data_IF_113118162982
#
_entry.id   IF_113118162982
#
_cell.length_a   1.000
_cell.length_b   1.000
_cell.length_c   1.000
_cell.angle_alpha   90.00
_cell.angle_beta   90.00
_cell.angle_gamma   90.00
#
_symmetry.space_group_name_H-M   'P 1'
#
loop_
_entity.id
_entity.type
_entity.pdbx_description
1 polymer ?
#
# COMPACT_ATOMS: atom_id res chain seq x y z
N UNK A 1 11.40 33.62 -28.11
CA UNK A 1 10.09 33.70 -27.92
C UNK A 1 9.19 32.09 -27.50
N UNK A 2 9.76 32.13 -26.06
CA UNK A 2 8.99 30.77 -25.62
C UNK A 2 7.44 30.50 -25.58
N UNK A 3 7.07 30.36 -26.44
CA UNK A 3 5.46 29.78 -26.00
C UNK A 3 4.84 28.80 -24.92
N UNK A 4 4.98 29.82 -23.63
CA UNK A 4 4.93 29.14 -22.49
C UNK A 4 3.20 28.62 -22.58
N UNK A 5 3.05 27.67 -22.98
CA UNK A 5 2.13 26.59 -23.05
C UNK A 5 1.66 26.48 -21.41
N UNK A 6 0.47 27.83 -21.45
CA UNK A 6 0.11 28.01 -19.35
C UNK A 6 -1.35 27.18 -19.67
N UNK A 7 -1.59 25.93 -18.65
CA UNK A 7 -2.65 25.06 -18.33
C UNK A 7 -3.58 26.62 -18.43
N UNK A 8 -4.81 26.15 -18.81
CA UNK A 8 -6.65 26.53 -18.55
C UNK A 8 -6.54 26.76 -16.92
N UNK A 9 -7.22 27.87 -16.37
CA UNK A 9 -6.79 27.95 -14.38
C UNK A 9 -8.06 27.17 -14.22
N UNK A 10 -8.63 26.45 -15.26
CA UNK A 10 -9.45 25.59 -14.10
C UNK A 10 -9.43 23.99 -14.18
N UNK A 11 -8.08 23.44 -15.08
CA UNK A 11 -7.56 22.80 -15.16
C UNK A 11 -6.51 22.64 -13.74
N UNK A 12 -5.94 23.72 -13.80
CA UNK A 12 -4.78 24.11 -12.37
C UNK A 12 -5.13 24.10 -11.23
N UNK A 13 -6.59 24.55 -11.19
CA UNK A 13 -7.54 24.48 -9.67
C UNK A 13 -7.83 22.75 -9.52
N UNK A 14 -8.65 22.24 -10.82
CA UNK A 14 -8.62 20.64 -10.49
C UNK A 14 -7.64 20.10 -10.14
N UNK A 15 -6.02 20.50 -11.11
CA UNK A 15 -4.93 19.67 -10.26
C UNK A 15 -4.94 19.70 -8.91
N UNK A 16 -4.79 20.63 -8.42
CA UNK A 16 -4.58 21.68 -7.36
C UNK A 16 -5.66 20.96 -6.48
N UNK A 17 -6.72 20.39 -6.59
CA UNK A 17 -7.71 19.51 -5.99
C UNK A 17 -7.11 18.33 -6.18
N UNK A 18 -7.18 17.76 -7.01
CA UNK A 18 -6.85 16.23 -7.20
C UNK A 18 -5.21 15.72 -6.28
N UNK A 19 -4.72 16.84 -6.16
CA UNK A 19 -3.39 16.63 -5.30
C UNK A 19 -3.18 16.77 -3.98
N UNK A 20 -4.28 17.73 -3.61
CA UNK A 20 -4.19 17.62 -1.82
C UNK A 20 -5.40 16.91 -1.43
N UNK A 21 -5.87 16.18 -2.56
CA UNK A 21 -6.83 14.64 -2.13
C UNK A 21 -5.84 13.64 -1.79
N UNK A 22 -4.97 13.15 -3.33
CA UNK A 22 -3.90 12.80 -2.92
C UNK A 22 -2.96 12.71 -1.57
N UNK A 23 -2.60 13.88 -1.30
CA UNK A 23 -2.04 14.20 -0.32
C UNK A 23 -2.64 13.26 1.37
N UNK A 24 -4.09 14.04 1.36
CA UNK A 24 -5.35 13.58 2.34
C UNK A 24 -5.02 11.90 2.38
N UNK A 25 -5.13 11.09 1.05
CA UNK A 25 -5.47 9.48 0.50
C UNK A 25 -3.77 9.09 1.16
N UNK A 26 -2.49 9.69 0.79
CA UNK A 26 -1.51 9.35 1.27
C UNK A 26 -1.85 9.00 3.44
N UNK A 27 -1.55 10.38 3.79
CA UNK A 27 -1.77 10.08 5.18
C UNK A 27 -3.13 9.32 5.89
N UNK A 28 -4.12 8.90 5.30
CA UNK A 28 -5.26 7.94 5.64
C UNK A 28 -4.51 6.36 5.31
N UNK A 29 -3.69 6.26 4.17
CA UNK A 29 -3.12 5.17 3.94
C UNK A 29 -2.21 4.64 5.22
N UNK A 30 -1.15 5.90 5.26
CA UNK A 30 -0.31 5.51 6.68
C UNK A 30 -1.11 5.10 7.58
N UNK A 31 -2.14 5.46 8.24
CA UNK A 31 -2.74 5.19 9.33
C UNK A 31 -3.67 3.80 9.22
N UNK A 32 -3.91 3.34 7.97
CA UNK A 32 -4.32 2.22 7.95
C UNK A 32 -3.44 1.11 7.95
N UNK A 33 -2.55 1.48 6.99
CA UNK A 33 -1.31 0.55 6.78
C UNK A 33 -0.50 0.48 7.96
N UNK A 34 -0.19 1.38 9.05
CA UNK A 34 0.34 1.22 10.80
C UNK A 34 -0.88 -0.13 11.39
N UNK A 35 -1.86 0.44 11.66
CA UNK A 35 -2.86 -0.09 12.18
C UNK A 35 -3.06 -2.01 11.86
N UNK A 36 -3.08 -1.87 10.38
CA UNK A 36 -3.20 -3.30 10.48
C UNK A 36 -2.37 -4.41 10.89
N UNK A 37 -0.98 -3.60 11.71
CA UNK A 37 -0.14 -4.55 12.29
C UNK A 37 -0.91 -5.26 13.49
N UNK A 38 -1.78 -4.56 14.32
CA UNK A 38 -2.38 -4.69 15.60
C UNK A 38 -3.35 -5.98 15.48
N UNK A 39 -3.91 -6.40 14.58
CA UNK A 39 -4.71 -7.36 14.76
C UNK A 39 -3.70 -8.80 14.48
N UNK A 40 -2.67 -8.47 13.76
CA UNK A 40 -1.29 -9.45 13.77
C UNK A 40 -0.32 -9.74 14.32
N UNK A 41 -0.69 -8.61 15.38
CA UNK A 41 0.69 -8.76 16.91
C UNK A 41 -0.09 -9.71 18.08
N UNK A 42 -1.68 -9.40 17.61
CA UNK A 42 -2.54 -10.20 18.57
C UNK A 42 -2.37 -11.69 18.04
N UNK A 43 -1.76 -12.17 17.16
CA UNK A 43 -1.40 -13.57 16.93
C UNK A 43 -0.02 -13.69 17.35
N UNK A 44 0.56 -14.32 18.01
CA UNK A 44 1.76 -14.94 18.28
C UNK A 44 2.22 -16.58 19.23
N UNK A 45 2.86 -16.59 18.65
CA UNK A 45 4.03 -18.38 19.24
C UNK A 45 3.48 -19.51 18.45
N UNK A 46 3.56 -19.76 16.99
CA UNK A 46 3.56 -21.31 16.94
C UNK A 46 2.93 -21.12 15.64
N UNK A 47 2.72 -20.28 14.92
CA UNK A 47 2.03 -20.04 13.27
C UNK A 47 3.20 -19.82 12.38
N UNK A 48 3.38 -20.67 11.60
CA UNK A 48 4.71 -20.18 10.75
C UNK A 48 4.26 -18.73 9.91
N UNK A 49 5.27 -18.32 9.43
CA UNK A 49 5.16 -16.97 8.68
C UNK A 49 4.45 -16.77 7.54
N UNK A 50 4.80 -17.94 6.98
CA UNK A 50 4.09 -18.37 5.08
C UNK A 50 2.90 -18.85 5.78
N UNK A 51 2.35 -18.86 6.73
CA UNK A 51 1.13 -19.46 7.23
C UNK A 51 0.32 -18.22 7.29
N UNK A 52 0.96 -17.29 8.30
CA UNK A 52 0.74 -15.77 8.81
C UNK A 52 -0.04 -14.97 7.21
N UNK A 53 0.97 -15.46 6.97
CA UNK A 53 0.78 -14.48 5.24
C UNK A 53 0.02 -14.97 4.49
N UNK A 54 0.01 -15.78 4.29
CA UNK A 54 -0.94 -16.90 2.74
C UNK A 54 -2.56 -16.41 3.65
N UNK A 55 -2.79 -16.24 4.88
CA UNK A 55 -4.21 -16.14 5.46
C UNK A 55 -4.81 -14.52 5.38
N UNK A 56 -3.37 -13.68 5.85
CA UNK A 56 -3.56 -12.24 5.61
C UNK A 56 -4.00 -12.05 4.10
N UNK A 57 -3.14 -12.53 3.23
CA UNK A 57 -3.81 -12.02 1.40
C UNK A 57 -5.27 -12.48 1.41
N UNK A 58 -5.46 -13.84 1.62
CA UNK A 58 -6.97 -14.10 1.97
C UNK A 58 -7.80 -13.30 2.13
N UNK A 59 -7.60 -12.72 3.38
CA UNK A 59 -8.15 -11.38 4.14
C UNK A 59 -8.00 -10.28 2.73
N UNK A 60 -7.07 -9.82 2.33
CA UNK A 60 -6.88 -8.89 1.47
C UNK A 60 -7.78 -9.39 0.11
N UNK A 61 -7.71 -10.50 -0.35
CA UNK A 61 -8.74 -11.26 -1.44
C UNK A 61 -10.09 -10.82 -1.44
N UNK A 62 -10.17 -10.95 -0.19
CA UNK A 62 -11.95 -10.80 0.21
C UNK A 62 -12.08 -9.23 0.19
N UNK A 63 -11.45 -8.80 0.65
CA UNK A 63 -11.36 -7.26 0.56
C UNK A 63 -11.16 -6.42 0.06
N UNK A 64 -10.31 -6.92 -1.28
CA UNK A 64 -10.16 -6.03 -2.25
C UNK A 64 -11.46 -6.48 -3.40
N UNK A 65 -11.99 -7.27 -3.66
CA UNK A 65 -13.18 -8.16 -4.11
C UNK A 65 -14.89 -7.37 -3.74
N UNK A 66 -15.10 -7.40 -2.61
CA UNK A 66 -15.91 -7.11 -1.39
C UNK A 66 -16.14 -5.46 -1.89
N UNK A 67 -15.13 -4.61 -1.12
CA UNK A 67 -14.73 -3.07 -1.07
C UNK A 67 -15.36 -2.10 -2.12
N UNK A 68 -14.47 -2.91 -3.44
CA UNK A 68 -14.94 -1.99 -4.94
C UNK A 68 -16.42 -2.35 -5.31
N UNK A 69 -17.01 -4.03 -5.04
CA UNK A 69 -18.35 -4.07 -5.17
C UNK A 69 -19.21 -3.43 -4.06
N UNK A 70 -19.00 -3.06 -3.47
CA UNK A 70 -19.70 -1.59 -2.19
C UNK A 70 -19.67 -0.36 -3.02
N UNK A 71 -18.52 0.19 -3.20
CA UNK A 71 -18.15 1.11 -3.12
C UNK A 71 -18.74 1.70 -4.88
N UNK A 72 -18.59 0.81 -5.82
CA UNK A 72 -18.77 1.22 -6.88
C UNK A 72 -19.56 0.06 -8.17
N UNK A 73 -19.44 -1.45 -7.01
CA UNK A 73 -20.39 -2.39 -7.93
C UNK A 73 -19.42 -2.76 -9.17
N UNK A 74 -19.10 -3.93 -9.41
CA UNK A 74 -18.12 -4.91 -10.10
C UNK A 74 -18.22 -4.45 -12.00
N UNK A 75 -19.13 -3.86 -12.21
CA UNK A 75 -19.47 -3.26 -13.61
C UNK A 75 -18.40 -2.24 -13.85
N UNK A 76 -17.87 -1.72 -12.99
CA UNK A 76 -16.90 -0.23 -13.29
C UNK A 76 -15.24 -1.66 -13.50
N UNK A 77 -15.42 -2.12 -13.22
CA UNK A 77 -14.00 -3.18 -13.23
C UNK A 77 -14.17 -3.89 -14.49
N UNK A 78 -15.40 -4.60 -14.72
CA UNK A 78 -15.32 -4.42 -16.44
C UNK A 78 -15.54 -3.77 -17.55
N UNK A 79 -16.15 -2.28 -16.65
CA UNK A 79 -15.50 -1.23 -17.89
C UNK A 79 -14.14 -1.04 -18.62
N UNK A 80 -13.67 -0.75 -17.10
CA UNK A 80 -11.84 -0.59 -17.37
C UNK A 80 -11.21 -1.37 -17.83
N UNK A 81 -11.33 -2.84 -17.51
CA UNK A 81 -11.31 -3.94 -18.11
C UNK A 81 -11.35 -4.01 -19.59
N UNK A 82 -12.28 -3.62 -20.33
CA UNK A 82 -12.45 -3.29 -21.69
C UNK A 82 -11.86 -2.38 -22.43
N UNK A 83 -11.40 -1.11 -21.50
CA UNK A 83 -11.02 -0.35 -21.75
C UNK A 83 -8.80 -0.18 -22.01
N UNK A 84 -8.55 -1.24 -21.42
CA UNK A 84 -7.57 -1.26 -20.99
C UNK A 84 -6.88 -2.66 -20.70
N UNK A 85 -7.49 -3.89 -21.50
CA UNK A 85 -7.36 -5.38 -20.54
C UNK A 85 -5.46 -5.65 -20.82
N UNK A 86 -4.48 -5.29 -21.43
CA UNK A 86 -3.38 -4.99 -21.38
C UNK A 86 -3.02 -5.09 -20.15
N UNK A 87 -3.81 -4.67 -18.97
CA UNK A 87 -3.02 -4.01 -17.50
C UNK A 87 -3.40 -5.14 -16.47
N UNK A 88 -4.71 -6.49 -16.89
CA UNK A 88 -4.60 -7.08 -16.22
C UNK A 88 -3.46 -8.20 -16.16
N UNK A 89 -2.62 -8.36 -16.85
CA UNK A 89 -1.46 -9.20 -17.13
C UNK A 89 -0.06 -8.29 -16.17
N UNK A 90 -0.28 -7.13 -16.05
CA UNK A 90 0.31 -6.33 -15.40
C UNK A 90 0.23 -6.33 -14.14
N UNK A 91 -0.83 -6.08 -13.62
CA UNK A 91 -1.76 -6.25 -12.38
C UNK A 91 -0.83 -7.82 -11.91
N UNK A 92 -1.55 -8.75 -12.38
CA UNK A 92 -1.09 -10.31 -11.62
C UNK A 92 0.23 -10.42 -11.21
N UNK A 93 1.03 -9.62 -12.59
CA UNK A 93 2.31 -9.77 -12.31
C UNK A 93 3.03 -9.20 -11.24
N UNK A 94 2.17 -8.09 -10.67
CA UNK A 94 2.49 -6.89 -9.87
C UNK A 94 2.31 -7.77 -8.53
N UNK A 95 1.02 -8.51 -8.51
CA UNK A 95 0.60 -9.48 -7.26
C UNK A 95 1.46 -10.40 -7.01
N UNK A 96 2.44 -10.97 -7.94
CA UNK A 96 2.99 -11.91 -7.65
C UNK A 96 4.45 -11.21 -7.35
N UNK A 97 4.92 -10.37 -8.00
CA UNK A 97 6.17 -9.73 -7.20
C UNK A 97 6.37 -9.08 -6.07
N UNK A 98 5.12 -9.10 -5.69
CA UNK A 98 4.64 -8.76 -4.04
C UNK A 98 4.93 -9.62 -3.24
N UNK A 99 4.02 -10.69 -3.80
CA UNK A 99 3.97 -12.05 -2.85
C UNK A 99 5.15 -12.84 -2.71
N UNK A 100 6.48 -12.81 -3.29
CA UNK A 100 7.37 -13.12 -3.75
C UNK A 100 8.70 -12.07 -2.72
N UNK A 101 8.08 -11.15 -2.54
CA UNK A 101 9.05 -9.96 -2.09
C UNK A 101 8.34 -10.29 -0.66
N UNK A 102 7.19 -10.25 -0.04
CA UNK A 102 6.94 -10.37 0.97
C UNK A 102 7.25 -11.78 1.68
N UNK A 103 7.52 -13.14 0.63
CA UNK A 103 8.20 -14.02 1.62
C UNK A 103 10.07 -13.53 1.99
N UNK A 104 10.70 -12.86 0.65
CA UNK A 104 11.86 -12.43 0.85
C UNK A 104 12.33 -11.97 1.98
N UNK A 105 11.38 -11.06 2.75
CA UNK A 105 11.37 -10.25 4.00
C UNK A 105 11.55 -11.88 5.01
N UNK A 106 10.58 -12.34 5.16
CA UNK A 106 10.21 -13.58 6.03
C UNK A 106 12.23 -14.00 5.85
N UNK A 107 12.18 -14.29 4.69
CA UNK A 107 13.97 -15.41 5.00
C UNK A 107 14.99 -14.21 5.28
N UNK A 108 14.98 -12.87 4.99
CA UNK A 108 15.59 -11.78 5.77
C UNK A 108 15.55 -11.51 7.01
N UNK A 109 14.63 -11.78 7.62
CA UNK A 109 14.27 -11.20 9.15
C UNK A 109 15.01 -12.47 9.70
N UNK A 110 15.05 -13.58 9.18
CA UNK A 110 14.96 -14.84 9.58
C UNK A 110 16.91 -14.97 9.88
N UNK A 111 17.56 -14.84 8.61
CA UNK A 111 18.81 -15.28 8.32
C UNK A 111 19.64 -13.96 8.95
N UNK A 112 19.38 -12.55 9.02
CA UNK A 112 19.98 -11.36 9.31
C UNK A 112 19.64 -10.11 10.24
N UNK A 113 18.24 -10.64 11.12
CA UNK A 113 17.40 -9.92 12.18
C UNK A 113 17.27 -8.90 11.45
N UNK A 114 15.62 -8.64 11.83
CA UNK A 114 14.61 -7.49 11.78
C UNK A 114 15.62 -6.25 11.38
N UNK A 115 16.43 -6.35 12.38
CA UNK A 115 17.54 -4.12 12.47
C UNK A 115 18.62 -4.21 10.83
N UNK A 116 19.27 -6.00 10.54
CA UNK A 116 19.61 -5.33 9.37
C UNK A 116 18.42 -5.52 8.08
N UNK A 117 17.74 -6.27 8.16
CA UNK A 117 16.71 -6.49 7.01
C UNK A 117 16.10 -4.73 6.57
N UNK A 118 15.37 -4.67 7.55
CA UNK A 118 14.34 -3.64 7.37
C UNK A 118 14.93 -2.32 6.44
N UNK A 119 15.88 -1.80 6.66
CA UNK A 119 16.94 -1.14 5.81
C UNK A 119 17.22 -1.40 4.98
N UNK A 120 17.26 -2.61 4.66
CA UNK A 120 18.09 -2.83 3.21
C UNK A 120 16.78 -2.59 2.23
N UNK A 121 15.65 -3.88 2.70
CA UNK A 121 14.17 -3.58 1.92
C UNK A 121 13.56 -2.07 1.40
N UNK A 122 14.16 -1.12 2.67
CA UNK A 122 13.26 0.06 1.99
C UNK A 122 13.90 0.67 0.95
N UNK A 123 14.91 0.38 0.25
CA UNK A 123 15.11 0.55 -0.99
C UNK A 123 14.48 0.84 -1.90
N UNK A 124 13.36 -0.30 -1.76
CA UNK A 124 11.79 0.00 -2.23
C UNK A 124 11.37 1.44 -3.09
N UNK A 125 11.54 2.06 -2.14
CA UNK A 125 10.98 3.59 -2.11
C UNK A 125 11.97 4.24 -2.80
N UNK A 126 14.06 4.31 -2.91
CA UNK A 126 14.85 4.63 -4.19
C UNK A 126 14.18 4.30 -5.56
N UNK A 127 13.87 2.91 -5.09
CA UNK A 127 14.03 2.22 -6.61
C UNK A 127 12.33 2.98 -7.85
N UNK A 128 11.45 3.01 -6.67
CA UNK A 128 10.33 3.79 -6.90
C UNK A 128 10.28 5.34 -7.65
N UNK A 129 11.16 5.84 -7.03
CA UNK A 129 11.61 7.17 -7.31
C UNK A 129 11.91 6.98 -8.24
N UNK A 130 13.14 5.93 -8.88
CA UNK A 130 14.11 5.38 -9.66
C UNK A 130 13.27 5.23 -11.22
N UNK A 131 12.32 4.51 -10.81
CA UNK A 131 11.23 4.49 -11.42
C UNK A 131 10.44 5.29 -12.37
N UNK A 132 10.36 6.38 -11.35
CA UNK A 132 9.13 7.38 -11.73
C UNK A 132 9.99 8.37 -12.39
N UNK A 133 10.99 8.84 -12.34
CA UNK A 133 11.89 9.39 -12.83
C UNK A 133 12.46 9.10 -14.50
N UNK A 134 12.91 7.63 -14.51
CA UNK A 134 12.84 6.94 -15.89
C UNK A 134 12.21 6.77 -16.63
N UNK A 135 11.03 6.49 -16.62
CA UNK A 135 9.99 5.25 -17.51
C UNK A 135 8.74 6.18 -17.48
N UNK A 136 8.67 7.65 -16.22
CA UNK A 136 6.89 8.17 -16.21
C UNK A 136 7.76 9.67 -16.50
N UNK A 137 8.64 10.11 -16.41
CA UNK A 137 9.38 11.57 -16.34
C UNK A 137 8.42 12.36 -15.15
N UNK A 138 8.49 11.93 -13.92
CA UNK A 138 8.52 12.02 -12.55
C UNK A 138 9.71 13.10 -12.55
N UNK A 139 9.78 14.36 -11.74
CA UNK A 139 10.63 14.61 -11.62
C UNK A 139 11.41 15.64 -12.37
N UNK A 140 11.17 15.68 -13.86
CA UNK A 140 11.47 16.14 -14.73
C UNK A 140 11.25 17.62 -14.78
N UNK A 141 12.52 18.36 -14.98
CA UNK A 141 12.03 20.14 -15.11
C UNK A 141 11.51 20.45 -13.11
N UNK A 142 11.65 19.59 -12.31
CA UNK A 142 11.22 20.19 -11.29
C UNK A 142 11.60 21.24 -10.19
N UNK A 143 12.94 21.46 -10.87
CA UNK A 143 13.99 22.83 -10.39
C UNK A 143 14.63 21.71 -9.17
N UNK A 144 15.65 22.31 -9.26
CA UNK A 144 16.62 22.36 -8.03
C UNK A 144 16.03 21.90 -6.57
N UNK A 145 15.37 23.06 -6.11
CA UNK A 145 14.47 23.01 -4.53
C UNK A 145 14.14 21.79 -4.09
N UNK A 146 13.05 21.67 -5.01
CA UNK A 146 12.50 19.79 -5.28
C UNK A 146 13.56 18.63 -5.40
N UNK A 147 13.94 18.71 -6.50
CA UNK A 147 15.37 17.56 -6.17
C UNK A 147 16.18 17.11 -5.02
N UNK A 148 16.09 18.39 -4.45
CA UNK A 148 16.79 18.67 -2.50
C UNK A 148 15.89 18.29 -1.60
N UNK A 149 14.36 18.37 -2.13
CA UNK A 149 13.69 17.84 -1.24
C UNK A 149 13.06 16.48 -1.30
N UNK A 150 13.58 15.78 -2.41
CA UNK A 150 12.97 14.28 -2.38
C UNK A 150 14.00 13.80 -2.03
N UNK A 151 15.68 14.37 -2.94
CA UNK A 151 16.82 13.59 -2.49
C UNK A 151 17.08 13.60 -0.96
N UNK A 152 16.73 14.76 -0.40
CA UNK A 152 17.27 15.09 1.45
C UNK A 152 15.71 13.99 1.97
N UNK A 153 14.94 14.39 1.34
CA UNK A 153 13.23 13.64 2.19
C UNK A 153 13.78 11.67 1.85
N UNK A 154 14.52 11.21 1.01
CA UNK A 154 14.76 10.12 0.67
C UNK A 154 15.75 9.33 1.89
N UNK A 155 16.84 10.49 1.86
CA UNK A 155 17.80 10.31 2.92
C UNK A 155 17.41 10.14 4.64
N UNK A 156 16.41 11.57 4.82
CA UNK A 156 15.96 11.49 6.10
C UNK A 156 15.54 9.86 6.50
N UNK A 157 14.21 9.31 5.51
CA UNK A 157 13.77 8.48 5.41
C UNK A 157 14.56 7.00 5.68
N UNK A 158 15.63 7.17 5.17
CA UNK A 158 16.66 6.11 5.16
C UNK A 158 17.56 5.44 6.67
N UNK A 159 17.97 6.83 6.74
CA UNK A 159 18.68 7.10 8.45
C UNK A 159 17.34 7.01 9.20
N UNK A 160 16.32 7.61 9.09
CA UNK A 160 14.88 7.08 10.15
C UNK A 160 14.75 6.10 10.35
N UNK A 161 14.64 4.85 9.06
CA UNK A 161 14.70 3.62 9.23
C UNK A 161 15.70 2.59 9.60
N UNK A 162 16.98 3.49 9.40
CA UNK A 162 17.81 2.61 9.95
C UNK A 162 18.06 3.01 11.55
N UNK A 163 17.79 4.14 11.88
CA UNK A 163 17.70 4.00 13.45
C UNK A 163 16.40 3.38 14.11
N UNK A 164 15.37 3.20 13.77
CA UNK A 164 14.01 2.30 14.22
C UNK A 164 14.85 0.98 13.98
N UNK A 165 15.67 0.53 12.86
CA UNK A 165 15.86 -1.13 12.93
C UNK A 165 17.05 -1.07 14.10
N UNK A 166 17.78 0.18 14.35
CA UNK A 166 19.28 -0.55 15.30
C UNK A 166 18.61 -0.41 16.61
N UNK A 167 17.59 0.05 16.64
CA UNK A 167 16.44 0.07 18.37
C UNK A 167 16.17 -1.10 18.42
N UNK A 168 15.13 -1.32 17.36
CA UNK A 168 14.41 -3.04 17.56
C UNK A 168 15.14 -4.07 17.58
N UNK A 169 16.47 -4.32 17.82
CA UNK A 169 17.33 -5.56 17.55
C UNK A 169 17.09 -6.25 18.89
N UNK A 170 16.82 -7.69 18.83
CA UNK A 170 17.11 -8.70 19.58
C UNK A 170 18.29 -9.32 18.90
N UNK A 171 19.35 -8.81 19.44
CA UNK A 171 20.50 -9.52 19.10
C UNK A 171 20.62 -11.54 18.87
N UNK A 172 20.34 -11.51 17.56
CA UNK A 172 20.68 -13.13 17.20
C UNK A 172 21.76 -13.13 16.26
N UNK A 173 22.63 -13.66 16.24
CA UNK A 173 23.81 -13.95 15.53
C UNK A 173 23.29 -14.35 13.76
N UNK A 174 24.09 -13.70 12.83
CA UNK A 174 23.45 -13.49 11.78
C UNK A 174 23.97 -15.27 10.99
N UNK A 175 23.20 -16.47 10.81
CA UNK A 175 23.20 -17.48 10.64
C UNK A 175 23.66 -17.38 9.27
N UNK A 176 23.09 -16.80 8.67
CA UNK A 176 23.57 -16.95 6.78
C UNK A 176 23.40 -15.13 6.23
N UNK A 177 24.62 -14.79 6.44
CA UNK A 177 24.07 -13.41 6.18
C UNK A 177 24.36 -12.74 4.95
N UNK A 178 25.17 -12.95 3.68
CA UNK A 178 24.67 -13.21 2.45
C UNK A 178 23.77 -13.48 1.82
N UNK A 179 22.79 -14.58 2.53
CA UNK A 179 21.45 -14.93 1.88
C UNK A 179 20.20 -13.49 2.75
N UNK A 180 20.28 -13.71 3.35
CA UNK A 180 19.74 -12.77 4.08
C UNK A 180 20.02 -11.27 3.43
N UNK A 181 20.97 -10.48 3.37
CA UNK A 181 20.92 -9.76 2.53
C UNK A 181 20.75 -9.54 1.11
N UNK A 182 20.72 -10.13 0.17
CA UNK A 182 19.86 -10.79 -0.89
C UNK A 182 18.61 -10.80 -0.62
N UNK A 183 18.52 -11.65 0.15
CA UNK A 183 16.78 -11.37 0.48
C UNK A 183 16.47 -10.22 0.81
N UNK A 184 16.71 -9.49 1.87
CA UNK A 184 16.23 -8.01 1.90
C UNK A 184 16.48 -6.80 0.66
N UNK A 185 17.35 -7.09 -0.29
CA UNK A 185 17.69 -6.16 -1.17
C UNK A 185 16.72 -6.94 -2.64
N UNK A 186 16.94 -7.84 -2.59
CA UNK A 186 15.52 -8.44 -3.85
C UNK A 186 14.14 -8.33 -3.46
N UNK A 187 13.44 -8.09 -1.98
CA UNK A 187 12.38 -8.02 -1.65
C UNK A 187 12.32 -6.16 -1.88
N UNK A 188 13.21 -5.91 -1.52
CA UNK A 188 13.35 -4.46 -1.99
C UNK A 188 13.45 -3.99 -3.33
N UNK A 189 14.26 -4.57 -4.22
CA UNK A 189 13.85 -4.44 -5.55
C UNK A 189 12.31 -5.03 -6.33
N UNK A 190 12.19 -6.27 -5.62
CA UNK A 190 10.37 -6.04 -6.15
C UNK A 190 9.72 -5.07 -5.62
N UNK A 191 9.78 -5.08 -4.76
CA UNK A 191 8.90 -4.21 -4.56
C UNK A 191 9.00 -2.74 -5.21
N UNK A 192 10.07 -2.30 -5.12
CA UNK A 192 10.01 -0.93 -5.95
C UNK A 192 9.79 -1.32 -7.12
N UNK A 193 9.94 -2.08 -8.10
CA UNK A 193 9.41 -2.57 -9.47
C UNK A 193 8.00 -2.46 -9.68
N UNK A 194 7.16 -3.67 -8.56
CA UNK A 194 6.19 -3.45 -8.82
C UNK A 194 5.42 -1.98 -8.67
N UNK A 195 5.76 -0.98 -8.33
CA UNK A 195 5.21 0.15 -8.60
C UNK A 195 5.17 0.74 -10.53
N UNK A 196 5.83 0.16 -11.20
CA UNK A 196 6.12 0.42 -12.56
C UNK A 196 4.10 -0.44 -13.06
N UNK A 197 4.15 -1.05 -12.86
CA UNK A 197 2.65 -1.39 -13.24
C UNK A 197 1.27 -0.48 -12.80
N UNK A 198 1.41 -0.19 -11.41
CA UNK A 198 1.02 0.50 -10.86
C UNK A 198 0.61 2.01 -11.23
N UNK A 199 1.97 2.51 -11.51
CA UNK A 199 1.72 3.63 -12.47
C UNK A 199 1.29 4.05 -14.08
N UNK A 200 1.68 2.48 -14.43
CA UNK A 200 1.45 2.53 -15.69
C UNK A 200 -0.35 2.49 -15.86
N UNK A 201 -0.98 1.20 -14.70
CA UNK A 201 -2.33 1.54 -14.74
C UNK A 201 -2.71 2.93 -14.69
N UNK A 202 -2.59 3.74 -13.68
CA UNK A 202 -3.19 4.69 -13.36
C UNK A 202 -2.87 5.89 -14.39
N UNK A 203 -1.65 6.14 -15.26
CA UNK A 203 -1.45 6.85 -16.29
C UNK A 203 -2.54 6.27 -17.71
N UNK A 204 -2.60 5.28 -17.83
CA UNK A 204 -3.70 4.53 -18.70
C UNK A 204 -5.12 5.26 -18.42
N UNK A 205 -5.03 5.29 -17.51
CA UNK A 205 -6.79 6.16 -16.78
C UNK A 205 -7.17 4.83 -16.33
N UNK A 206 -7.12 3.99 -15.75
CA UNK A 206 -7.64 2.41 -15.03
C UNK A 206 -7.92 2.79 -13.40
N UNK A 207 -9.05 2.51 -13.15
CA UNK A 207 -8.98 2.90 -11.35
C UNK A 207 -8.26 2.33 -10.73
N UNK A 208 -7.84 2.77 -9.66
CA UNK A 208 -6.88 2.12 -8.87
C UNK A 208 -8.15 0.86 -8.01
N UNK A 209 -9.07 1.03 -7.76
CA UNK A 209 -9.74 -0.24 -6.99
C UNK A 209 -10.20 -1.42 -8.14
N UNK A 210 -9.91 -1.51 -9.60
CA UNK A 210 -10.08 -2.08 -10.61
C UNK A 210 -9.16 -2.72 -10.79
N UNK A 211 -7.93 -2.04 -10.60
CA UNK A 211 -6.37 -2.19 -10.90
C UNK A 211 -6.05 -3.16 -9.34
N UNK A 212 -6.41 -3.35 -8.41
CA UNK A 212 -5.90 -4.24 -7.11
C UNK A 212 -7.30 -5.46 -7.14
N UNK A 213 -8.09 -5.17 -7.50
CA UNK A 213 -8.62 -6.53 -7.65
C UNK A 213 -8.18 -7.76 -8.43
N UNK A 214 -7.61 -7.34 -9.76
CA UNK A 214 -6.29 -8.17 -10.37
C UNK A 214 -5.52 -8.57 -9.39
N UNK A 215 -4.88 -7.59 -9.06
CA UNK A 215 -3.46 -7.81 -8.49
C UNK A 215 -3.87 -8.37 -7.65
N UNK A 216 -4.91 -8.83 -6.81
CA UNK A 216 -5.25 -10.22 -5.74
C UNK A 216 -5.04 -11.26 -6.21
N UNK A 217 -5.63 -11.25 -7.63
CA UNK A 217 -5.24 -12.69 -7.64
C UNK A 217 -4.02 -13.13 -8.07
N UNK A 218 -2.81 -12.43 -8.65
CA UNK A 218 -1.37 -12.75 -8.70
C UNK A 218 -1.04 -13.07 -7.24
N UNK A 219 -1.49 -12.29 -6.41
CA UNK A 219 -0.31 -11.98 -4.82
C UNK A 219 -1.65 -13.44 -4.50
N UNK A 220 -2.74 -13.65 -4.21
CA UNK A 220 -3.54 -15.25 -3.76
C UNK A 220 -2.34 -16.30 -3.79
N UNK A 221 -2.71 -16.18 -5.39
CA UNK A 221 -1.84 -17.42 -6.36
C UNK A 221 -0.56 -17.68 -6.45
N UNK A 222 0.42 -16.81 -6.11
CA UNK A 222 1.43 -16.66 -5.96
C UNK A 222 2.20 -16.90 -4.48
N UNK A 223 1.54 -16.49 -3.58
CA UNK A 223 1.42 -16.98 -2.05
C UNK A 223 0.93 -18.22 -1.79
N UNK A 224 -0.45 -18.53 -2.66
CA UNK A 224 -0.69 -19.95 -2.10
C UNK A 224 0.52 -20.94 -2.46
N UNK A 225 1.12 -21.19 -3.73
CA UNK A 225 2.06 -21.33 -4.50
C UNK A 225 3.21 -21.85 -3.35
N UNK A 226 3.56 -20.68 -2.89
CA UNK A 226 4.69 -20.34 -1.94
C UNK A 226 4.40 -21.29 -0.80
N UNK A 227 3.05 -20.89 -0.14
CA UNK A 227 3.11 -21.57 0.98
C UNK A 227 2.77 -23.04 0.37
N UNK A 228 2.04 -23.60 -0.13
CA UNK A 228 2.32 -24.89 -0.59
C UNK A 228 3.45 -25.52 -0.42
N UNK A 229 4.86 -24.72 -1.19
CA UNK A 229 5.77 -25.68 -1.93
C UNK A 229 6.71 -25.61 -0.24
N UNK A 230 6.53 -24.36 0.78
CA UNK A 230 7.29 -24.56 1.61
C UNK A 230 7.23 -25.13 2.85
N UNK A 231 5.56 -25.65 2.37
CA UNK A 231 5.09 -26.47 4.13
C UNK A 231 5.41 -28.00 3.69
N UNK A 232 5.73 -28.57 2.46
CA UNK A 232 5.80 -29.52 2.12
C UNK A 232 4.16 -30.00 1.37
N UNK A 233 3.81 -29.34 1.16
CA UNK A 233 2.47 -29.90 0.18
C UNK A 233 1.11 -29.52 1.03
N UNK A 234 0.01 -29.70 -0.08
CA UNK A 234 -1.11 -29.37 0.50
C UNK A 234 -2.02 -29.93 1.80
N UNK A 235 -1.89 -30.88 2.22
CA UNK A 235 -1.87 -31.59 3.24
C UNK A 235 -1.40 -30.97 4.69
N UNK A 236 -0.16 -30.68 4.49
CA UNK A 236 0.72 -30.13 5.31
C UNK A 236 0.50 -29.07 6.36
N UNK A 237 0.21 -27.72 4.70
CA UNK A 237 -0.20 -26.48 4.84
C UNK A 237 -2.06 -26.38 5.66
N UNK A 238 -2.89 -27.57 5.28
CA UNK A 238 -4.03 -28.11 5.51
C UNK A 238 -3.99 -28.04 7.74
N UNK A 239 -2.91 -29.07 7.72
CA UNK A 239 -2.83 -29.23 9.09
C UNK A 239 -2.68 -28.48 9.73
N UNK A 240 -1.52 -27.59 9.12
CA UNK A 240 -0.69 -25.92 10.39
C UNK A 240 -2.54 -25.08 10.28
N UNK A 241 -3.23 -24.67 8.86
CA UNK A 241 -4.17 -24.15 9.16
C UNK A 241 -5.34 -24.76 10.04
N UNK A 242 -5.78 -25.72 10.05
CA UNK A 242 -6.28 -26.45 11.23
C UNK A 242 -6.12 -26.35 12.64
N UNK A 243 -4.62 -26.41 12.88
CA UNK A 243 -4.28 -26.25 14.25
C UNK A 243 -4.14 -24.78 14.63
N UNK A 244 -4.33 -24.11 13.57
CA UNK A 244 -4.22 -21.99 13.66
C UNK A 244 -5.45 -21.21 13.50
N UNK A 245 -6.60 -22.45 13.42
CA UNK A 245 -8.43 -22.13 13.26
C UNK A 245 -8.11 -21.14 14.26
N UNK A 246 -7.89 -20.70 15.75
CA UNK A 246 -8.77 -19.49 16.54
C UNK A 246 -7.61 -18.71 16.06
N UNK A 247 -7.19 -18.55 15.26
CA UNK A 247 -6.53 -16.81 15.21
C UNK A 247 -6.70 -16.43 13.23
N UNK A 248 -7.39 -17.11 12.84
CA UNK A 248 -7.65 -17.07 11.24
C UNK A 248 -8.07 -16.01 11.20
N UNK A 249 -9.08 -15.86 11.81
CA UNK A 249 -9.72 -14.67 11.90
C UNK A 249 -9.34 -13.27 11.97
N UNK A 250 -8.22 -13.04 13.34
CA UNK A 250 -7.66 -12.22 13.39
C UNK A 250 -6.39 -11.83 12.11
N UNK A 251 -5.99 -12.56 11.64
CA UNK A 251 -4.92 -12.53 10.55
C UNK A 251 -5.60 -11.72 8.86
N UNK A 252 -6.63 -12.59 9.06
CA UNK A 252 -7.88 -12.16 8.05
C UNK A 252 -8.11 -10.74 7.89
N UNK A 253 -8.99 -10.29 9.08
CA UNK A 253 -9.07 -8.50 9.35
C UNK A 253 -7.74 -8.06 9.96
N UNK A 254 -6.37 -8.18 9.93
CA UNK A 254 -4.95 -7.82 9.58
C UNK A 254 -5.10 -7.03 8.17
N UNK A 255 -5.46 -8.39 7.42
CA UNK A 255 -5.34 -8.14 5.96
C UNK A 255 -6.22 -7.36 4.96
N UNK A 256 -7.69 -7.48 5.90
CA UNK A 256 -8.81 -6.21 5.27
C UNK A 256 -8.58 -4.76 5.83
N UNK A 257 -7.88 -4.31 7.15
CA UNK A 257 -7.73 -3.15 7.05
C UNK A 257 -6.31 -2.71 6.35
N UNK A 258 -5.25 -3.84 6.38
CA UNK A 258 -4.31 -3.26 5.15
C UNK A 258 -4.76 -3.09 3.90
N UNK A 259 -6.17 -3.56 3.39
CA UNK A 259 -6.49 -3.17 2.26
C UNK A 259 -7.27 -1.66 2.69
N UNK A 260 -7.72 -1.12 3.36
CA UNK A 260 -8.55 0.08 3.55
C UNK A 260 -7.02 0.98 3.35
N UNK A 261 -6.03 0.71 3.71
CA UNK A 261 -4.67 1.63 3.87
C UNK A 261 -4.21 1.87 2.25
N UNK A 262 -4.43 0.24 1.58
CA UNK A 262 -3.64 0.11 0.45
C UNK A 262 -4.24 0.95 -1.11
N UNK A 263 -5.96 1.21 -0.57
CA UNK A 263 -7.20 1.33 -1.17
C UNK A 263 -6.49 3.13 -1.61
N UNK A 264 -6.09 3.66 -0.50
CA UNK A 264 -5.44 5.34 -0.13
C UNK A 264 -4.56 5.20 -0.68
N UNK A 265 -3.21 4.33 -0.54
CA UNK A 265 -2.50 4.58 -1.06
C UNK A 265 -2.21 4.58 -2.42
N UNK A 266 -3.07 3.68 -2.86
CA UNK A 266 -3.06 3.84 -4.47
C UNK A 266 -3.47 4.94 -4.94
N UNK A 267 -4.66 5.84 -4.49
CA UNK A 267 -5.10 6.87 -4.94
C UNK A 267 -3.93 7.80 -4.74
N UNK A 268 -3.37 7.91 -3.78
CA UNK A 268 -2.72 8.80 -3.20
C UNK A 268 -1.34 8.56 -4.35
N UNK A 269 -0.83 7.59 -5.19
CA UNK A 269 0.16 7.19 -6.18
C UNK A 269 -0.81 8.11 -7.60
N UNK A 270 -1.89 7.41 -7.46
CA UNK A 270 -3.11 8.18 -8.62
C UNK A 270 -2.65 9.05 -8.84
N UNK A 271 -2.70 10.73 -7.89
CA UNK A 271 -3.15 11.41 -7.85
C UNK A 271 -1.93 12.57 -7.48
N UNK A 272 -1.21 12.23 -7.00
CA UNK A 272 0.52 12.86 -6.59
C UNK A 272 1.70 11.95 -6.98
N UNK A 273 1.17 10.82 -7.86
CA UNK A 273 2.32 9.98 -8.49
C UNK A 273 3.05 8.90 -7.32
N UNK A 274 4.20 7.97 -8.18
CA UNK A 274 4.34 6.79 -7.14
C UNK A 274 5.36 7.53 -6.31
N UNK A 275 6.63 8.83 -6.82
CA UNK A 275 7.59 9.17 -6.12
C UNK A 275 7.40 9.84 -5.13
N UNK A 276 5.61 10.55 -4.73
CA UNK A 276 5.44 11.04 -3.55
C UNK A 276 4.04 10.23 -2.98
N UNK A 277 3.01 9.69 -3.27
CA UNK A 277 2.24 9.23 -3.05
C UNK A 277 2.89 7.85 -2.06
N UNK A 278 3.91 7.04 -2.41
CA UNK A 278 4.15 5.65 -1.57
C UNK A 278 4.96 6.26 -0.73
N UNK A 279 5.83 7.16 -0.49
CA UNK A 279 6.32 8.26 0.85
C UNK A 279 5.50 8.48 1.76
N UNK A 280 4.83 9.05 1.14
CA UNK A 280 3.53 9.29 2.07
C UNK A 280 3.08 8.37 2.98
N UNK A 281 2.59 7.10 2.55
CA UNK A 281 1.78 6.17 3.49
C UNK A 281 2.91 5.33 4.66
N UNK A 282 4.05 5.28 3.99
CA UNK A 282 5.35 5.31 5.00
C UNK A 282 5.36 6.08 6.36
N UNK A 283 4.33 7.19 6.89
CA UNK A 283 3.74 7.58 7.95
C UNK A 283 3.23 6.49 8.43
N UNK A 284 2.64 5.41 7.80
CA UNK A 284 2.29 4.16 8.69
C UNK A 284 3.29 3.43 10.00
N UNK A 285 4.78 3.81 10.01
CA UNK A 285 5.56 3.37 11.21
C UNK A 285 4.87 4.51 12.18
N UNK A 286 5.00 5.75 11.79
CA UNK A 286 4.26 6.21 13.67
C UNK A 286 3.01 6.08 13.82
N UNK A 287 2.05 5.30 13.17
CA UNK A 287 0.77 5.26 13.73
C UNK A 287 1.31 3.59 14.17
N UNK A 288 1.80 2.49 13.47
CA UNK A 288 2.48 1.06 14.22
C UNK A 288 3.22 1.35 15.05
N UNK A 289 3.71 3.06 15.70
CA UNK A 289 4.75 2.49 17.09
C UNK A 289 3.44 3.28 17.73
N UNK A 290 2.45 4.10 17.60
CA UNK A 290 1.12 4.41 18.48
C UNK A 290 0.67 3.14 18.70
N UNK A 291 0.04 2.41 17.94
CA UNK A 291 -0.44 1.21 18.43
C UNK A 291 0.62 0.51 19.55
N UNK A 292 1.84 0.23 18.93
CA UNK A 292 2.94 -0.41 19.77
C UNK A 292 3.54 0.03 21.34
N UNK A 293 3.62 1.66 21.16
CA UNK A 293 3.53 2.06 22.92
C UNK A 293 2.50 2.58 23.40
N UNK A 294 1.31 2.42 23.03
CA UNK A 294 0.20 2.96 23.82
C UNK A 294 -1.03 2.03 23.65
N UNK A 295 -1.36 1.03 22.96
CA UNK A 295 -1.91 -0.12 23.34
C UNK A 295 -1.28 -1.41 23.64
N UNK A 296 -0.17 -1.65 23.03
CA UNK A 296 0.79 -3.33 23.63
C UNK A 296 1.51 -2.61 25.12
N UNK A 297 2.03 -1.46 24.99
CA UNK A 297 2.67 -1.03 25.96
C UNK A 297 4.25 -1.65 25.44
N UNK A 298 4.90 -1.75 24.54
CA UNK A 298 6.04 -2.58 24.17
C UNK A 298 7.38 -1.44 24.61
N UNK A 299 7.54 -0.29 25.46
CA UNK A 299 8.34 0.57 25.36
C UNK A 299 8.24 0.31 27.12
N UNK A 300 7.62 -0.27 27.85
CA UNK A 300 7.09 -0.19 29.14
C UNK A 300 8.35 -0.22 30.30
N UNK A 301 8.50 0.38 31.04
CA UNK A 301 9.89 0.06 31.91
C UNK A 301 11.28 -0.06 30.86
N UNK A 302 11.23 0.47 29.67
CA UNK A 302 12.63 0.54 28.80
C UNK A 302 13.25 2.25 29.20
N UNK A 303 14.56 1.90 28.94
CA UNK A 303 15.09 3.18 29.87
C UNK A 303 14.93 4.65 28.51
N UNK A 304 15.03 5.55 29.34
CA UNK A 304 14.61 6.89 28.13
C UNK A 304 15.07 6.95 26.99
N UNK A 305 16.47 6.76 26.70
CA UNK A 305 17.44 6.51 25.36
C UNK A 305 17.01 5.74 24.40
N UNK A 306 16.37 4.58 24.89
CA UNK A 306 15.27 3.22 23.77
C UNK A 306 14.08 4.47 23.42
N UNK A 307 13.48 4.95 23.97
CA UNK A 307 11.93 5.74 24.05
C UNK A 307 12.82 6.88 22.96
N UNK A 308 13.33 7.50 23.14
CA UNK A 308 14.09 8.56 22.33
C UNK A 308 14.58 8.09 20.87
N UNK A 309 15.58 7.14 21.07
CA UNK A 309 15.94 6.37 19.61
C UNK A 309 14.63 6.27 18.62
N UNK A 310 13.44 5.31 18.83
CA UNK A 310 12.02 5.22 18.50
C UNK A 310 11.36 6.00 18.24
N UNK A 311 11.21 7.23 18.98
CA UNK A 311 10.13 8.10 18.59
C UNK A 311 11.22 9.00 17.69
N UNK A 312 12.68 9.25 18.07
CA UNK A 312 13.42 9.76 16.84
C UNK A 312 13.43 9.26 15.47
N UNK A 313 13.64 8.19 15.49
CA UNK A 313 13.80 7.53 14.28
C UNK A 313 11.87 7.48 13.19
N UNK A 314 11.11 6.97 14.17
CA UNK A 314 10.03 7.59 13.70
C UNK A 314 9.38 8.96 13.28
N UNK A 315 9.94 10.19 14.03
CA UNK A 315 9.82 11.50 13.51
C UNK A 315 10.84 12.06 12.51
N UNK A 316 11.74 11.27 12.41
CA UNK A 316 12.90 11.59 10.92
C UNK A 316 12.35 10.88 9.45
N UNK A 317 11.90 9.66 10.25
CA UNK A 317 11.40 8.88 8.70
C UNK A 317 9.85 10.18 8.09
N UNK A 318 9.31 10.46 9.56
CA UNK A 318 8.13 11.16 9.08
C UNK A 318 8.14 12.81 7.77
N UNK A 319 9.46 12.88 8.46
CA UNK A 319 9.86 14.51 8.40
C UNK A 319 10.52 14.17 6.72
N UNK A 320 11.19 12.96 6.41
CA UNK A 320 11.55 12.83 5.34
C UNK A 320 10.39 12.24 4.42
N UNK A 321 9.62 11.39 4.67
CA UNK A 321 8.12 11.34 4.04
C UNK A 321 7.60 12.80 3.22
N UNK A 322 7.03 13.55 4.46
CA UNK A 322 6.65 14.80 4.38
C UNK A 322 7.15 16.21 3.43
N UNK A 323 9.05 16.11 3.65
CA UNK A 323 9.84 16.64 2.54
C UNK A 323 9.15 16.47 1.12
N UNK A 324 9.31 14.93 0.53
CA UNK A 324 9.14 14.55 -0.40
C UNK A 324 7.34 14.75 -0.96
N UNK A 325 6.56 14.82 0.10
CA UNK A 325 4.98 14.74 -0.33
C UNK A 325 4.96 16.32 -0.70
N UNK A 326 5.73 17.17 0.10
CA UNK A 326 5.06 18.87 0.11
C UNK A 326 6.75 19.28 -1.42
N UNK A 327 7.01 18.31 -1.70
CA UNK A 327 7.98 18.73 -3.34
C UNK A 327 6.66 18.94 -4.33
N UNK A 328 5.59 19.60 -4.40
CA UNK A 328 4.43 19.47 -5.26
C UNK A 328 4.87 19.58 -6.84
N UNK A 329 4.30 19.17 -7.83
CA UNK A 329 4.72 19.28 -8.87
C UNK A 329 4.34 20.17 -9.66
N UNK A 330 5.54 20.39 -10.51
CA UNK A 330 4.97 21.78 -11.54
C UNK A 330 3.82 21.69 -12.58
N UNK A 331 3.43 22.56 -12.91
CA UNK A 331 2.88 22.76 -14.33
C UNK A 331 3.69 21.86 -15.49
N UNK A 332 4.92 22.41 -15.31
CA UNK A 332 5.72 21.86 -16.07
C UNK A 332 6.32 20.75 -16.00
N UNK A 333 6.11 19.59 -14.78
CA UNK A 333 5.82 17.93 -14.65
C UNK A 333 4.41 17.70 -14.89
N UNK A 334 3.44 18.15 -14.93
CA UNK A 334 2.05 17.66 -14.85
C UNK A 334 1.71 17.62 -16.26
N UNK A 335 2.70 18.63 -17.53
CA UNK A 335 2.30 18.49 -18.66
C UNK A 335 3.41 17.07 -19.26
N UNK A 336 4.25 17.00 -18.53
CA UNK A 336 4.91 15.48 -18.66
C UNK A 336 4.69 13.97 -18.87
N UNK A 337 3.69 14.03 -17.26
CA UNK A 337 2.55 13.16 -17.05
C UNK A 337 1.72 12.81 -18.14
N UNK A 338 0.89 14.20 -18.70
CA UNK A 338 0.16 13.95 -20.02
C UNK A 338 0.58 13.62 -21.15
N UNK A 339 1.62 13.89 -21.38
CA UNK A 339 2.73 13.04 -22.38
C UNK A 339 3.06 11.36 -22.39
N UNK A 340 2.85 11.14 -20.90
CA UNK A 340 3.48 10.31 -20.80
C UNK A 340 2.25 9.46 -20.73
N UNK A 341 1.22 9.59 -20.32
CA UNK A 341 -0.32 9.23 -20.53
C UNK A 341 -0.76 8.80 -21.84
N UNK A 342 -0.94 10.07 -22.40
CA UNK A 342 -0.64 10.06 -24.01
C UNK A 342 0.20 8.71 -25.43
N UNK A 343 1.28 8.77 -24.74
CA UNK A 343 2.32 8.22 -25.31
C UNK A 343 1.75 6.35 -24.86
N UNK A 344 1.26 6.15 -23.82
CA UNK A 344 0.75 5.09 -23.16
C UNK A 344 -0.07 4.24 -23.94
N UNK A 345 -1.67 5.24 -23.95
CA UNK A 345 -2.74 5.17 -24.69
C UNK A 345 -2.59 4.77 -26.18
N UNK A 346 -1.40 5.78 -26.11
CA UNK A 346 -1.52 5.64 -28.52
C UNK A 346 -0.33 3.90 -28.11
N UNK A 347 0.34 3.03 -27.48
CA UNK A 347 1.05 2.45 -27.17
C UNK A 347 -0.16 1.05 -27.03
N UNK A 348 -0.99 0.67 -26.59
CA UNK A 348 -2.29 -0.02 -26.13
C UNK A 348 -3.56 0.31 -26.64
N UNK A 349 -3.62 1.50 -27.88
CA UNK A 349 -4.79 1.79 -28.01
C UNK A 349 -6.16 2.15 -27.59
N UNK A 350 -5.55 2.94 -26.45
CA UNK A 350 -6.69 2.97 -25.16
C UNK A 350 -7.09 4.51 -25.82
N UNK A 351 -8.48 4.88 -25.21
CA UNK A 351 -9.15 6.03 -26.06
C UNK A 351 -8.67 7.28 -25.31
N UNK A 352 -8.04 8.46 -26.04
CA UNK A 352 -7.32 9.93 -25.63
C UNK A 352 -8.27 10.09 -24.41
N UNK A 353 -10.04 10.16 -24.72
CA UNK A 353 -10.89 10.76 -24.19
C UNK A 353 -11.41 9.94 -22.67
N UNK A 354 -10.99 8.47 -22.81
CA UNK A 354 -10.67 7.94 -21.70
C UNK A 354 -9.70 8.20 -20.53
N UNK A 355 -8.38 8.17 -21.15
CA UNK A 355 -7.69 8.78 -20.45
C UNK A 355 -7.59 9.79 -19.73
N UNK A 356 -7.53 11.50 -20.73
CA UNK A 356 -8.04 12.44 -20.17
C UNK A 356 -8.96 12.53 -18.87
N UNK A 357 -10.24 11.83 -19.43
CA UNK A 357 -11.26 12.11 -18.24
C UNK A 357 -11.00 11.13 -17.09
N UNK A 358 -10.02 10.07 -17.03
CA UNK A 358 -9.62 9.47 -15.76
C UNK A 358 -8.47 10.21 -15.14
N UNK A 359 -7.38 10.92 -15.81
CA UNK A 359 -6.48 11.34 -15.26
C UNK A 359 -7.12 13.02 -14.49
N UNK A 360 -8.04 13.59 -15.19
CA UNK A 360 -9.02 14.66 -14.48
C UNK A 360 -10.19 13.97 -12.96
N UNK A 361 -10.03 12.45 -13.15
CA UNK A 361 -10.75 12.05 -12.06
C UNK A 361 -12.19 12.39 -12.36
N UNK A 362 -12.76 12.17 -13.44
CA UNK A 362 -13.87 12.36 -14.03
C UNK A 362 -14.07 11.04 -14.74
N UNK A 363 -15.53 11.03 -14.89
CA UNK A 363 -16.09 9.83 -16.19
C UNK A 363 -16.24 10.27 -17.17
N UNK A 364 -15.99 9.18 -18.39
CA UNK A 364 -16.32 10.02 -19.67
C UNK A 364 -17.36 10.47 -19.74
N UNK A 365 -18.04 11.37 -20.88
CA UNK A 365 -19.58 11.96 -20.93
C UNK A 365 -20.03 10.67 -21.36
N UNK A 366 -21.70 10.40 -21.21
CA UNK A 366 -22.52 8.75 -21.95
C UNK A 366 -21.66 7.82 -20.90
N UNK A 367 -20.84 7.62 -20.13
CA UNK A 367 -20.44 6.58 -19.44
C UNK A 367 -21.93 6.31 -18.14
N UNK A 368 -22.54 4.91 -18.22
CA UNK A 368 -23.29 4.91 -17.13
C UNK A 368 -22.88 5.08 -15.88
N UNK A 369 -23.95 5.42 -15.38
CA UNK A 369 -23.38 5.40 -13.53
C UNK A 369 -23.45 4.08 -13.01
N UNK A 370 -22.08 3.86 -12.51
CA UNK A 370 -21.94 2.18 -12.06
C UNK A 370 -23.18 2.03 -10.67
N UNK A 371 -23.50 0.96 -10.77
CA UNK A 371 -24.78 0.23 -10.29
C UNK A 371 -24.32 -0.83 -9.68
N UNK A 372 -24.77 -0.94 -8.38
CA UNK A 372 -24.93 -2.58 -7.95
C UNK A 372 -25.46 -4.14 -8.58
N UNK A 373 -25.16 -4.80 -8.94
CA UNK A 373 -26.03 -6.01 -9.55
C UNK A 373 -26.65 -6.91 -7.60
N UNK A 374 -26.72 -8.07 -8.30
CA UNK A 374 -27.15 -8.99 -7.09
C UNK A 374 -25.64 -9.36 -6.90
N UNK A 375 -24.35 -9.53 -8.03
CA UNK A 375 -23.66 -10.08 -8.12
C UNK A 375 -22.80 -9.89 -6.73
N UNK A 376 -22.74 -8.57 -7.02
CA UNK A 376 -22.14 -7.27 -5.89
C UNK A 376 -22.81 -7.33 -4.49
N UNK A 377 -24.26 -7.59 -4.50
CA UNK A 377 -24.03 -7.87 -3.29
C UNK A 377 -23.58 -9.20 -2.46
N UNK A 378 -23.96 -10.23 -3.17
CA UNK A 378 -23.52 -11.93 -3.04
C UNK A 378 -22.08 -12.14 -2.54
N UNK A 379 -21.01 -10.53 -3.12
CA UNK A 379 -20.17 -10.79 -3.03
C UNK A 379 -19.52 -10.05 -1.62
N UNK A 380 -20.01 -8.80 -1.34
CA UNK A 380 -20.09 -8.21 -0.23
C UNK A 380 -20.86 -9.39 1.09
N UNK A 381 -22.06 -9.71 0.90
CA UNK A 381 -22.59 -10.90 1.48
C UNK A 381 -21.71 -12.13 1.94
N UNK A 382 -21.16 -13.00 1.16
CA UNK A 382 -19.88 -13.97 1.11
C UNK A 382 -18.80 -13.61 1.99
N UNK A 383 -18.11 -12.31 1.28
CA UNK A 383 -16.98 -11.87 2.43
C UNK A 383 -17.59 -11.94 3.68
N UNK A 384 -18.61 -11.14 4.09
CA UNK A 384 -18.87 -10.93 5.51
C UNK A 384 -19.46 -12.40 5.80
N UNK A 385 -19.96 -12.97 4.94
CA UNK A 385 -20.29 -14.33 5.62
C UNK A 385 -18.73 -15.27 6.12
N UNK A 386 -17.87 -15.64 5.42
CA UNK A 386 -16.44 -15.96 5.86
C UNK A 386 -15.75 -15.26 7.32
N UNK A 387 -15.90 -13.90 7.09
CA UNK A 387 -15.76 -13.23 8.18
C UNK A 387 -16.03 -13.33 9.36
N UNK A 388 -17.53 -14.03 9.76
CA UNK A 388 -18.60 -13.94 10.63
C UNK A 388 -18.24 -15.39 11.09
N UNK A 389 -18.20 -16.31 10.01
CA UNK A 389 -17.59 -18.02 10.53
C UNK A 389 -16.38 -17.94 11.37
N UNK A 390 -15.27 -17.23 10.82
CA UNK A 390 -13.98 -17.24 11.23
C UNK A 390 -14.48 -16.67 12.80
N UNK A 391 -15.04 -15.66 12.52
CA UNK A 391 -15.06 -14.56 13.99
C UNK A 391 -15.65 -15.83 15.50
N UNK A 392 -16.18 -17.03 15.03
CA UNK A 392 -17.17 -17.88 15.88
C UNK A 392 -16.24 -18.62 16.30
N UNK A 393 -14.78 -18.88 15.86
CA UNK A 393 -14.06 -19.86 16.17
C UNK A 393 -12.56 -19.08 16.86
N UNK A 394 -12.66 -17.59 16.62
CA UNK A 394 -12.06 -17.06 16.85
C UNK A 394 -11.68 -17.04 18.42
N UNK A 395 -10.47 -17.08 18.83
CA UNK A 395 -9.92 -16.75 20.28
C UNK A 395 -9.30 -15.31 20.07
N UNK A 396 -9.25 -14.63 21.42
CA UNK A 396 -8.48 -13.57 21.70
C UNK A 396 -7.44 -14.21 22.71
N UNK A 397 -6.14 -13.89 22.43
CA UNK A 397 -4.85 -14.11 22.67
C UNK A 397 -4.74 -13.41 24.09
N UNK A 398 -4.80 -14.15 25.47
CA UNK A 398 -4.29 -13.57 26.58
C UNK A 398 -3.19 -12.36 26.72
N UNK A 399 -3.27 -10.79 26.15
CA UNK A 399 -2.55 -9.75 26.14
C UNK A 399 -3.06 -9.07 27.00
N UNK A 400 -2.20 -8.20 27.61
CA UNK A 400 -2.69 -7.06 28.27
C UNK A 400 -2.98 -5.70 27.73
N UNK A 401 -4.22 -5.68 26.82
CA UNK A 401 -4.67 -4.56 26.50
C UNK A 401 -5.27 -3.12 26.86
N UNK A 402 -4.58 -2.14 26.65
CA UNK A 402 -4.84 -0.75 27.25
C UNK A 402 -6.09 -0.38 26.12
N UNK A 403 -7.44 -0.51 26.42
CA UNK A 403 -8.25 -0.02 25.80
C UNK A 403 -8.68 0.77 25.39
N UNK A 404 -8.60 2.02 26.37
CA UNK A 404 -8.49 3.68 26.60
C UNK A 404 -7.67 4.17 24.90
N UNK A 405 -6.59 4.14 24.92
CA UNK A 405 -5.95 4.40 23.53
C UNK A 405 -5.97 3.89 22.63
N UNK A 406 -6.95 2.25 22.34
CA UNK A 406 -6.93 1.39 21.02
C UNK A 406 -8.53 2.25 20.80
N UNK A 407 -8.94 2.43 21.48
CA UNK A 407 -10.66 3.25 21.33
C UNK A 407 -10.17 4.30 20.87
N UNK A 408 -9.31 5.19 21.39
CA UNK A 408 -9.15 6.31 20.47
C UNK A 408 -8.06 6.18 19.58
N UNK A 409 -7.45 5.43 19.14
CA UNK A 409 -6.62 5.42 17.73
C UNK A 409 -7.55 5.03 17.29
N UNK A 410 -8.49 3.34 17.27
CA UNK A 410 -9.41 3.50 16.29
C UNK A 410 -10.66 4.23 15.88
N UNK A 411 -10.89 5.41 16.79
CA UNK A 411 -12.29 6.41 16.47
C UNK A 411 -11.13 7.25 15.52
N UNK A 412 -10.52 7.82 15.78
CA UNK A 412 -9.27 8.82 14.73
C UNK A 412 -9.31 7.73 13.46
N UNK A 413 -8.68 6.40 13.60
CA UNK A 413 -8.98 6.22 11.72
C UNK A 413 -9.78 5.92 11.12
N UNK A 414 -11.60 5.90 11.66
CA UNK A 414 -12.77 5.97 11.66
C UNK A 414 -13.05 7.38 10.99
N UNK A 415 -12.32 8.18 11.46
CA UNK A 415 -12.77 9.84 11.64
C UNK A 415 -11.96 10.05 9.95
N UNK A 416 -10.86 10.12 9.88
CA UNK A 416 -9.93 9.53 8.74
C UNK A 416 -10.62 9.05 7.63
N UNK A 417 -11.28 7.60 7.66
CA UNK A 417 -11.77 6.90 6.63
C UNK A 417 -12.79 7.55 6.20
N UNK A 418 -13.50 8.20 6.95
CA UNK A 418 -14.78 8.99 6.67
C UNK A 418 -14.65 10.35 6.33
N UNK A 419 -13.62 10.84 6.32
CA UNK A 419 -13.18 11.97 5.79
C UNK A 419 -12.42 12.53 4.56
N UNK A 420 -11.15 11.15 4.31
CA UNK A 420 -10.44 11.02 3.49
C UNK A 420 -11.78 10.32 2.49
N UNK A 421 -13.06 9.45 2.11
CA UNK A 421 -14.08 8.62 1.56
C UNK A 421 -14.64 9.35 1.37
N UNK A 422 -15.39 10.58 1.81
CA UNK A 422 -15.95 11.47 1.58
C UNK A 422 -15.64 12.76 0.86
N UNK A 423 -14.46 13.02 0.90
CA UNK A 423 -13.35 13.71 0.19
C UNK A 423 -13.37 13.02 -1.57
N UNK A 424 -13.03 12.01 -1.22
CA UNK A 424 -13.12 11.22 -2.67
C UNK A 424 -14.14 11.22 -3.45
N UNK A 425 -15.26 10.53 -2.65
CA UNK A 425 -16.10 10.88 -3.11
C UNK A 425 -17.20 11.94 -3.80
N UNK A 426 -16.95 13.32 -3.07
CA UNK A 426 -17.01 14.36 -3.45
C UNK A 426 -16.40 14.92 -4.55
N UNK A 427 -15.17 14.88 -4.62
CA UNK A 427 -14.01 15.17 -5.78
C UNK A 427 -13.85 14.66 -7.16
N UNK A 428 -14.16 13.37 -6.81
CA UNK A 428 -14.02 11.98 -7.88
C UNK A 428 -14.64 11.35 -8.50
N UNK A 429 -15.83 11.20 -7.20
CA UNK A 429 -16.56 9.86 -7.19
C UNK A 429 -15.55 8.58 -7.01
N UNK A 430 -14.65 8.96 -6.28
CA UNK A 430 -13.93 7.40 -6.71
C UNK A 430 -12.99 6.77 -7.95
N UNK A 431 -13.32 7.70 -8.83
CA UNK A 431 -12.42 7.65 -10.01
C UNK A 431 -10.99 7.72 -10.50
#
# INVERSE_FOLDING_TARGET
MSFELTLPASEVSRLRSLQALGILCGFAAGAWLGAAEAPTKLVTIGVSPLVISLIMVVGVFLARWSVPALIRGTSHIRADVRQAPHLIVWAVLAGCLWAVANTMTIFAIRDIGLSVAFPLWNTNSLLGILWGFVLFNELRQAGWTRWFGVLGGALAMFLGATLLAITSSSQGPAVHAMRGISAALGAGALWGTMYIPYRKAYITGMNPLSFIAFFTIGELGMMTSLAVTYTGGPSSLWRELVGAKEVLFWLMLGGFIWVIGDVFQQYAAKYVGISRGIPLSNSNQLWGLLWGILVFSELHGRGASLYLQVIGGSLLMMLGAGAIALSSATGKEQLRWKEAAEREGRRYGVPSDYVEARMAGRQIVGEPKPTRSLWDWSLVVTATGIFLIFATMARVPQMSLHWGPAVALSAAMLVLLVVCGFALWRTTRFN
#
